data_IF_400905209050
#
_entry.id   IF_400905209050
#
_cell.length_a   1.000
_cell.length_b   1.000
_cell.length_c   1.000
_cell.angle_alpha   90.00
_cell.angle_beta   90.00
_cell.angle_gamma   90.00
#
_symmetry.space_group_name_H-M   'P 1'
#
loop_
_entity.id
_entity.type
_entity.pdbx_description
1 polymer ?
#
# COMPACT_ATOMS: atom_id res chain seq x y z
N UNK A 1 -7.75 13.43 -5.62
CA UNK A 1 -6.27 12.66 -5.01
C UNK A 1 -6.85 11.71 -4.08
N UNK A 2 -5.94 10.71 -4.43
CA UNK A 2 -6.15 8.95 -3.81
C UNK A 2 -4.90 9.08 -3.51
N UNK A 3 -4.12 9.01 -1.99
CA UNK A 3 -3.09 8.32 -1.81
C UNK A 3 -3.38 6.77 -1.30
N UNK A 4 -2.38 6.06 -1.86
CA UNK A 4 -2.42 4.29 -1.29
C UNK A 4 -1.90 3.93 -0.30
N UNK A 5 -1.53 4.90 0.30
CA UNK A 5 -0.47 5.08 1.29
C UNK A 5 -0.81 5.98 2.88
N UNK A 6 -1.66 6.49 2.31
CA UNK A 6 -2.33 7.16 3.48
C UNK A 6 -2.31 6.30 4.57
N UNK A 7 -2.08 6.81 5.62
CA UNK A 7 -2.26 6.19 7.21
C UNK A 7 -3.76 6.02 7.65
N UNK A 8 -4.23 7.50 7.64
CA UNK A 8 -5.91 7.89 7.91
C UNK A 8 -7.03 6.86 6.85
N UNK A 9 -6.43 5.91 5.54
CA UNK A 9 -7.52 5.26 5.25
C UNK A 9 -7.15 3.93 5.36
N UNK A 10 -6.10 3.57 6.34
CA UNK A 10 -5.93 2.26 6.83
C UNK A 10 -7.27 1.47 7.52
N UNK A 11 -7.86 0.58 6.43
CA UNK A 11 -9.03 -0.33 6.73
C UNK A 11 -8.62 -1.46 8.02
N UNK A 12 -9.55 -1.70 8.77
CA UNK A 12 -9.30 -3.41 9.40
C UNK A 12 -9.11 -4.42 8.15
N UNK A 13 -8.45 -5.08 8.15
CA UNK A 13 -8.07 -6.19 7.46
C UNK A 13 -9.29 -7.25 7.85
N UNK A 14 -10.06 -7.24 6.32
CA UNK A 14 -10.93 -8.55 6.88
C UNK A 14 -10.11 -10.05 6.27
N UNK A 15 -9.95 -10.53 7.27
CA UNK A 15 -9.44 -11.89 7.14
C UNK A 15 -10.90 -12.55 7.39
N UNK A 16 -10.26 -14.22 6.67
CA UNK A 16 -11.34 -15.05 6.71
C UNK A 16 -11.29 -15.48 8.46
N UNK A 17 -12.40 -16.22 8.46
CA UNK A 17 -12.58 -16.62 10.40
C UNK A 17 -11.41 -17.88 10.38
N UNK A 18 -11.40 -18.78 9.52
CA UNK A 18 -10.67 -19.78 9.78
C UNK A 18 -8.93 -19.45 9.14
N UNK A 19 -8.43 -20.08 10.09
CA UNK A 19 -6.76 -18.82 10.09
C UNK A 19 -6.04 -20.03 8.85
N UNK A 20 -6.18 -20.57 8.68
CA UNK A 20 -5.52 -22.01 7.72
C UNK A 20 -5.04 -20.96 6.24
N UNK A 21 -6.70 -20.18 6.22
CA UNK A 21 -6.80 -19.37 5.02
C UNK A 21 -6.28 -17.75 4.90
N UNK A 22 -5.46 -17.71 5.86
CA UNK A 22 -4.91 -16.53 5.61
C UNK A 22 -3.89 -16.38 4.80
N UNK A 23 -3.25 -15.38 3.81
CA UNK A 23 -2.34 -15.67 3.06
C UNK A 23 -1.33 -14.28 4.20
N UNK A 24 -0.03 -15.37 4.67
CA UNK A 24 1.01 -14.06 5.12
C UNK A 24 1.17 -13.02 4.41
N UNK A 25 1.14 -11.75 4.34
CA UNK A 25 1.50 -10.76 3.77
C UNK A 25 1.95 -9.74 4.34
N UNK A 26 3.07 -9.02 4.37
CA UNK A 26 3.90 -7.95 5.24
C UNK A 26 2.61 -6.88 4.58
N UNK A 27 2.30 -5.96 5.50
CA UNK A 27 1.60 -5.01 5.40
C UNK A 27 2.32 -3.58 4.77
N UNK A 28 1.96 -3.10 3.77
CA UNK A 28 2.53 -1.74 3.36
C UNK A 28 2.42 -0.94 3.91
N UNK A 29 3.89 -0.51 4.09
CA UNK A 29 3.58 0.80 5.23
C UNK A 29 2.94 2.26 4.61
N UNK A 30 2.55 2.54 5.64
CA UNK A 30 1.39 3.89 5.50
C UNK A 30 2.06 5.13 6.33
N UNK A 31 2.18 6.21 5.46
CA UNK A 31 2.33 7.35 5.89
C UNK A 31 1.01 8.49 6.57
N UNK A 32 1.57 9.58 6.82
CA UNK A 32 0.66 10.86 7.00
C UNK A 32 0.89 11.96 5.76
N UNK A 33 0.43 11.09 4.92
CA UNK A 33 0.61 12.12 3.36
C UNK A 33 -0.31 13.44 3.63
N UNK A 34 0.03 14.59 3.36
CA UNK A 34 0.15 15.58 3.01
C UNK A 34 -0.78 16.78 1.60
N UNK A 35 -1.24 15.31 0.68
CA UNK A 35 -1.68 15.62 -0.60
C UNK A 35 -2.83 16.37 -1.06
N UNK A 36 -2.62 17.49 -0.85
CA UNK A 36 -3.94 18.81 -1.41
C UNK A 36 -3.80 18.92 -2.96
N UNK A 37 -5.24 19.06 -3.06
CA UNK A 37 -5.71 19.26 -4.56
C UNK A 37 -6.60 20.72 -4.28
N UNK A 38 -5.74 21.21 -5.06
CA UNK A 38 -6.54 22.51 -4.88
C UNK A 38 -7.10 23.46 -6.22
N UNK A 39 -8.20 23.45 -6.37
CA UNK A 39 -9.52 23.67 -7.47
C UNK A 39 -9.21 25.46 -7.94
N UNK A 40 -9.05 26.07 -8.29
CA UNK A 40 -9.02 27.43 -8.52
C UNK A 40 -9.86 27.70 -9.43
N UNK A 41 -11.07 28.31 -9.39
CA UNK A 41 -12.10 28.75 -10.94
C UNK A 41 -12.21 30.23 -10.62
N UNK A 42 -11.41 30.49 -11.90
CA UNK A 42 -11.06 32.11 -12.12
C UNK A 42 -12.86 32.40 -13.37
N UNK A 43 -13.73 32.53 -13.03
CA UNK A 43 -15.16 32.77 -13.98
C UNK A 43 -14.83 34.34 -14.80
N UNK A 44 -14.06 35.33 -14.11
CA UNK A 44 -13.74 36.80 -15.21
C UNK A 44 -12.68 35.91 -16.77
N UNK A 45 -11.56 35.12 -15.92
CA UNK A 45 -10.99 34.54 -17.33
C UNK A 45 -11.02 33.30 -17.63
N UNK A 46 -12.51 32.82 -17.33
CA UNK A 46 -12.92 31.17 -17.58
C UNK A 46 -11.81 30.18 -17.51
N UNK A 47 -11.03 30.27 -16.44
CA UNK A 47 -10.07 29.61 -16.52
C UNK A 47 -9.97 28.81 -15.17
N UNK A 48 -9.59 27.29 -15.22
CA UNK A 48 -9.39 26.76 -13.86
C UNK A 48 -7.95 26.01 -13.80
N UNK A 49 -7.85 27.14 -12.67
CA UNK A 49 -6.11 26.19 -12.38
C UNK A 49 -5.97 24.86 -11.17
N UNK A 50 -5.82 24.00 -11.46
CA UNK A 50 -5.54 22.82 -11.01
C UNK A 50 -4.54 22.68 -9.99
N UNK A 51 -4.08 22.78 -8.93
CA UNK A 51 -2.53 22.41 -7.92
C UNK A 51 -2.66 21.09 -7.32
N UNK A 52 -1.72 20.15 -7.42
CA UNK A 52 -2.03 18.86 -6.47
C UNK A 52 -0.20 18.99 -6.15
N UNK A 53 -0.29 18.97 -5.08
CA UNK A 53 1.36 17.92 -3.88
C UNK A 53 0.49 16.74 -3.68
N UNK A 54 1.93 15.94 -3.55
CA UNK A 54 2.12 14.89 -2.41
C UNK A 54 3.49 14.59 -2.52
N UNK A 55 3.80 13.94 -1.07
CA UNK A 55 5.29 13.50 -0.93
C UNK A 55 5.02 12.28 -0.96
N UNK A 56 6.02 11.95 -1.85
CA UNK A 56 6.29 10.35 -2.56
C UNK A 56 6.94 9.65 -1.03
N UNK A 57 6.52 8.85 -1.06
CA UNK A 57 7.05 7.54 -0.18
C UNK A 57 8.00 5.89 -0.68
N UNK A 58 8.67 5.30 -0.27
CA UNK A 58 9.45 4.26 -0.86
C UNK A 58 8.43 3.58 -1.56
N UNK A 59 8.37 3.03 -2.98
CA UNK A 59 7.90 1.92 -3.03
C UNK A 59 7.54 0.83 -2.84
N UNK A 60 6.42 0.01 -2.90
CA UNK A 60 6.21 -0.85 -2.67
C UNK A 60 6.71 -2.13 -3.33
N UNK A 61 7.87 -2.71 -2.69
CA UNK A 61 8.35 -4.12 -3.38
C UNK A 61 7.87 -5.50 -3.37
N UNK A 62 6.64 -6.51 -3.94
CA UNK A 62 6.72 -7.31 -3.43
C UNK A 62 8.24 -8.28 -3.14
N UNK A 63 8.49 -8.11 -1.55
CA UNK A 63 9.47 -9.36 -1.11
C UNK A 63 8.87 -11.03 -1.43
N UNK A 64 9.70 -11.02 -2.67
CA UNK A 64 9.54 -13.02 -2.63
C UNK A 64 9.92 -13.40 -1.68
N UNK A 65 9.71 -14.53 -1.26
CA UNK A 65 10.64 -15.45 -0.24
C UNK A 65 12.04 -16.12 -1.22
N UNK A 66 13.25 -15.63 -0.87
CA UNK A 66 14.22 -16.18 -1.91
C UNK A 66 14.27 -17.47 -1.79
N UNK A 67 15.00 -18.06 -3.05
CA UNK A 67 14.30 -19.78 -3.31
C UNK A 67 15.23 -20.38 -2.01
N UNK A 68 16.30 -19.92 -1.84
CA UNK A 68 17.19 -21.01 -0.53
C UNK A 68 16.25 -21.03 0.99
N UNK A 69 15.35 -20.00 0.81
CA UNK A 69 14.50 -20.33 1.88
C UNK A 69 13.51 -21.48 1.43
N UNK A 70 12.93 -21.29 0.52
CA UNK A 70 12.48 -21.84 0.11
C UNK A 70 12.26 -23.67 -0.10
N UNK A 71 13.96 -23.77 -0.76
CA UNK A 71 14.35 -24.93 -0.48
C UNK A 71 14.74 -25.32 1.03
N UNK A 72 15.16 -24.30 1.99
CA UNK A 72 15.31 -24.94 3.21
C UNK A 72 14.33 -25.70 3.95
N UNK A 73 12.89 -24.85 3.85
CA UNK A 73 11.50 -25.11 4.38
C UNK A 73 11.26 -26.38 3.51
N UNK A 74 11.26 -26.85 2.01
CA UNK A 74 10.89 -28.02 1.81
C UNK A 74 11.63 -29.24 2.20
N UNK A 75 13.22 -28.77 2.73
CA UNK A 75 14.02 -29.98 3.01
C UNK A 75 13.41 -30.29 4.61
N UNK A 76 12.95 -29.32 5.05
CA UNK A 76 12.88 -29.74 6.76
C UNK A 76 11.36 -30.07 7.07
N UNK A 77 9.87 -30.24 5.91
CA UNK A 77 9.22 -30.61 5.94
C UNK A 77 8.75 -32.07 5.55
N UNK A 78 10.13 -32.50 4.83
CA UNK A 78 10.26 -33.88 4.42
C UNK A 78 10.46 -34.81 5.63
N UNK A 79 11.09 -34.60 6.51
CA UNK A 79 11.86 -35.12 7.66
C UNK A 79 10.78 -35.43 9.02
N UNK A 80 9.50 -34.84 8.82
CA UNK A 80 8.33 -35.14 10.00
C UNK A 80 7.76 -36.04 8.74
#
# INVERSE_FOLDING_TARGET
YHCAQLLDRQKKSKKHEDPTKHRNRLPMQRFHCRGWLIITVDMEKLQVTINLTHEYYAEYVDVHVMNEIKEYIQTNLQQT
#
